data_IF_518076675124
#
_entry.id   IF_518076675124
#
_cell.length_a   1.000
_cell.length_b   1.000
_cell.length_c   1.000
_cell.angle_alpha   90.00
_cell.angle_beta   90.00
_cell.angle_gamma   90.00
#
_symmetry.space_group_name_H-M   'P 1'
#
loop_
_entity.id
_entity.type
_entity.pdbx_description
1 polymer ?
#
# COMPACT_ATOMS: atom_id res chain seq x y z
N UNK A 1 14.52 -37.83 39.71
CA UNK A 1 13.12 -37.62 40.29
C UNK A 1 12.46 -36.28 41.35
N UNK A 2 11.61 -36.05 40.52
CA UNK A 2 10.42 -34.98 41.08
C UNK A 2 11.06 -33.24 41.05
N UNK A 3 10.30 -32.38 40.47
CA UNK A 3 8.71 -32.54 40.12
C UNK A 3 8.60 -31.23 39.65
N UNK A 4 7.83 -31.03 38.50
CA UNK A 4 6.55 -29.71 38.20
C UNK A 4 6.55 -28.52 38.86
N UNK A 5 6.24 -27.52 38.18
CA UNK A 5 5.21 -26.46 38.62
C UNK A 5 5.38 -25.47 37.08
N UNK A 6 4.30 -25.70 36.70
CA UNK A 6 3.65 -24.38 35.47
C UNK A 6 2.58 -23.58 35.92
N UNK A 7 2.77 -22.62 35.88
CA UNK A 7 1.12 -21.63 35.95
C UNK A 7 0.69 -21.49 34.99
N UNK A 8 -0.71 -21.75 34.78
CA UNK A 8 -1.45 -21.57 34.23
C UNK A 8 -2.15 -19.94 33.77
N UNK A 9 -3.06 -19.79 32.43
CA UNK A 9 -3.89 -18.82 32.35
C UNK A 9 -4.01 -17.56 32.83
N UNK A 10 -3.70 -16.49 31.37
CA UNK A 10 -5.02 -15.88 31.57
C UNK A 10 -4.66 -15.34 30.19
N UNK A 11 -6.12 -15.58 29.68
CA UNK A 11 -6.37 -14.82 28.26
C UNK A 11 -7.55 -13.95 28.04
N UNK A 12 -7.59 -12.80 27.88
CA UNK A 12 -8.12 -11.96 27.57
C UNK A 12 -8.57 -11.95 26.46
N UNK A 13 -9.93 -12.37 26.87
CA UNK A 13 -10.87 -12.06 25.73
C UNK A 13 -11.43 -10.44 25.68
N UNK A 14 -11.89 -9.74 24.46
CA UNK A 14 -12.43 -8.29 24.43
C UNK A 14 -14.02 -8.33 24.15
N UNK A 15 -14.86 -7.74 25.54
CA UNK A 15 -15.99 -7.89 25.51
C UNK A 15 -16.39 -6.74 24.56
N UNK A 16 -17.11 -7.69 23.09
CA UNK A 16 -18.13 -7.27 22.29
C UNK A 16 -19.10 -6.57 23.05
N UNK A 17 -19.52 -5.62 23.50
CA UNK A 17 -20.80 -4.99 23.76
C UNK A 17 -21.67 -4.93 22.69
N UNK A 18 -22.74 -5.15 22.05
CA UNK A 18 -23.10 -5.01 20.99
C UNK A 18 -24.47 -3.74 21.63
N UNK A 19 -25.34 -2.94 21.51
CA UNK A 19 -26.47 -2.61 21.61
C UNK A 19 -26.80 -1.45 20.87
N UNK A 20 -27.19 -1.80 19.68
CA UNK A 20 -28.62 -0.45 19.10
C UNK A 20 -29.58 -1.29 18.43
N UNK A 21 -30.56 -1.09 19.16
CA UNK A 21 -31.89 -1.52 19.29
C UNK A 21 -32.64 -1.08 17.31
N UNK A 22 -33.30 -1.69 16.53
CA UNK A 22 -34.53 -1.52 15.69
C UNK A 22 -35.51 -1.70 15.94
N UNK A 23 -36.37 -1.17 16.59
CA UNK A 23 -37.70 -1.22 16.54
C UNK A 23 -38.41 -0.91 15.55
N UNK A 24 -39.42 -2.04 15.09
CA UNK A 24 -41.02 -1.76 14.36
C UNK A 24 -40.82 -0.37 14.08
N UNK A 25 -41.25 -0.65 12.72
CA UNK A 25 -42.82 0.11 11.65
C UNK A 25 -43.58 -1.14 11.02
N UNK A 26 -44.29 -1.27 11.49
CA UNK A 26 -45.79 -1.89 10.84
C UNK A 26 -45.89 -1.71 9.65
N UNK A 27 -46.64 -3.11 8.67
CA UNK A 27 -47.83 -2.76 8.19
C UNK A 27 -47.84 -1.33 7.01
N UNK A 28 -48.01 -1.72 5.60
CA UNK A 28 -49.52 -1.82 4.86
C UNK A 28 -49.30 -2.42 3.57
N UNK A 29 -49.98 -3.77 3.35
CA UNK A 29 -50.04 -4.26 2.08
C UNK A 29 -50.78 -3.03 0.89
N UNK A 30 -51.00 -3.24 -0.62
CA UNK A 30 -51.32 -2.58 -1.67
C UNK A 30 -50.96 -4.42 -2.57
N UNK A 31 -52.66 -4.68 -2.86
CA UNK A 31 -52.74 -5.72 -3.95
C UNK A 31 -52.92 -5.30 -5.47
N UNK A 32 -51.84 -5.50 -6.10
CA UNK A 32 -52.33 -4.98 -7.31
C UNK A 32 -53.50 -5.70 -7.99
N UNK A 33 -54.56 -5.31 -8.74
CA UNK A 33 -55.83 -5.76 -9.34
C UNK A 33 -55.34 -6.68 -10.55
N UNK A 34 -55.91 -8.20 -10.42
CA UNK A 34 -56.46 -8.73 -11.62
C UNK A 34 -57.30 -7.50 -12.91
N UNK A 35 -56.62 -7.56 -14.10
CA UNK A 35 -57.15 -6.93 -15.66
C UNK A 35 -57.60 -8.64 -16.15
N UNK A 36 -58.83 -8.73 -16.46
CA UNK A 36 -59.34 -9.82 -17.36
C UNK A 36 -60.60 -8.56 -18.46
N UNK A 37 -59.66 -8.97 -19.62
CA UNK A 37 -60.95 -8.74 -20.49
C UNK A 37 -60.70 -9.03 -22.13
N UNK A 38 -61.36 -10.32 -22.92
CA UNK A 38 -61.15 -11.20 -24.22
C UNK A 38 -61.25 -10.15 -25.11
N UNK A 39 -61.77 -11.02 -26.16
CA UNK A 39 -61.78 -10.68 -28.16
C UNK A 39 -60.40 -9.92 -28.86
N UNK A 40 -60.72 -10.22 -30.14
CA UNK A 40 -61.27 -11.71 -30.97
C UNK A 40 -60.39 -11.71 -32.23
N UNK A 41 -60.92 -12.75 -32.75
CA UNK A 41 -59.91 -12.69 -34.28
C UNK A 41 -60.41 -11.77 -35.31
N UNK A 42 -59.13 -11.51 -36.36
CA UNK A 42 -59.08 -12.62 -37.38
C UNK A 42 -58.00 -12.01 -38.14
N UNK A 43 -57.83 -13.02 -39.41
CA UNK A 43 -56.52 -12.74 -40.35
C UNK A 43 -56.03 -12.34 -41.58
N UNK A 44 -55.23 -11.78 -42.01
CA UNK A 44 -54.69 -11.27 -43.32
C UNK A 44 -53.43 -11.22 -43.59
N UNK A 45 -52.50 -11.90 -43.59
CA UNK A 45 -50.98 -11.73 -44.64
C UNK A 45 -50.14 -10.48 -45.13
N UNK A 46 -48.76 -10.85 -45.73
CA UNK A 46 -48.14 -11.12 -45.39
C UNK A 46 -47.01 -10.68 -45.26
N UNK A 47 -45.55 -11.01 -45.59
CA UNK A 47 -44.49 -11.11 -45.90
C UNK A 47 -43.47 -9.19 -45.77
N UNK A 48 -42.92 -8.96 -44.66
CA UNK A 48 -41.41 -8.36 -45.14
C UNK A 48 -40.00 -9.08 -44.28
N UNK A 49 -39.88 -10.22 -44.20
CA UNK A 49 -38.90 -10.48 -43.79
C UNK A 49 -37.31 -10.37 -44.18
N UNK A 50 -37.20 -8.92 -43.60
CA UNK A 50 -35.51 -8.45 -44.08
C UNK A 50 -34.83 -9.03 -42.96
N UNK A 51 -33.68 -9.93 -43.04
CA UNK A 51 -32.51 -10.29 -42.65
C UNK A 51 -31.61 -9.44 -42.49
N UNK A 52 -31.88 -8.42 -42.02
CA UNK A 52 -30.40 -7.07 -41.08
C UNK A 52 -30.02 -7.82 -40.29
N UNK A 53 -28.92 -8.38 -40.56
CA UNK A 53 -28.22 -9.20 -39.46
C UNK A 53 -27.18 -7.72 -38.77
N UNK A 54 -27.72 -7.06 -38.13
CA UNK A 54 -26.79 -6.10 -37.48
C UNK A 54 -25.64 -7.10 -36.43
N UNK A 55 -24.49 -7.27 -36.78
CA UNK A 55 -23.95 -7.89 -35.57
C UNK A 55 -23.90 -7.12 -34.44
N UNK A 56 -24.43 -7.48 -33.60
CA UNK A 56 -24.52 -6.28 -32.45
C UNK A 56 -23.40 -6.48 -31.86
N UNK A 57 -22.60 -5.29 -32.06
CA UNK A 57 -21.35 -5.03 -31.25
C UNK A 57 -22.14 -5.18 -29.74
N UNK A 58 -21.25 -6.35 -29.25
CA UNK A 58 -21.72 -6.61 -28.01
C UNK A 58 -21.75 -4.92 -26.96
N UNK A 59 -22.84 -4.88 -26.44
CA UNK A 59 -23.29 -3.93 -25.41
C UNK A 59 -22.69 -4.27 -24.10
N UNK A 60 -21.14 -3.31 -23.98
CA UNK A 60 -20.54 -3.76 -22.97
C UNK A 60 -20.98 -3.08 -22.03
N UNK A 61 -21.94 -3.75 -20.88
CA UNK A 61 -22.49 -3.43 -19.77
C UNK A 61 -21.18 -2.72 -18.54
N UNK A 62 -21.89 -1.80 -17.69
CA UNK A 62 -21.31 -1.31 -16.57
C UNK A 62 -20.01 -2.06 -15.89
N UNK A 63 -21.09 -3.19 -15.89
CA UNK A 63 -20.66 -4.12 -15.02
C UNK A 63 -19.38 -5.04 -15.67
N UNK A 64 -19.17 -5.28 -16.70
CA UNK A 64 -18.41 -5.62 -17.60
C UNK A 64 -17.13 -5.28 -17.41
N UNK A 65 -17.03 -3.73 -17.57
CA UNK A 65 -16.21 -2.42 -17.62
C UNK A 65 -15.46 -2.58 -16.16
N UNK A 66 -16.10 -2.33 -15.11
CA UNK A 66 -15.93 -2.83 -14.07
C UNK A 66 -14.95 -3.80 -13.37
N UNK A 67 -15.46 -5.21 -13.91
CA UNK A 67 -15.21 -6.38 -13.81
C UNK A 67 -13.04 -6.28 -14.61
N UNK A 68 -13.12 -5.73 -15.90
CA UNK A 68 -12.10 -5.51 -16.46
C UNK A 68 -11.01 -4.99 -15.70
N UNK A 69 -11.42 -3.56 -15.12
CA UNK A 69 -10.89 -2.92 -15.13
C UNK A 69 -9.95 -3.42 -13.60
N UNK A 70 -11.30 -4.58 -12.55
CA UNK A 70 -10.47 -5.27 -11.08
C UNK A 70 -9.56 -6.09 -11.90
N UNK A 71 -10.09 -6.55 -12.72
CA UNK A 71 -8.50 -7.55 -13.46
C UNK A 71 -7.50 -7.26 -13.84
N UNK A 72 -7.27 -6.31 -13.90
CA UNK A 72 -6.43 -5.17 -14.49
C UNK A 72 -5.40 -4.80 -13.73
N UNK A 73 -6.29 -4.11 -12.57
CA UNK A 73 -5.92 -3.97 -11.16
C UNK A 73 -5.09 -5.13 -10.41
N UNK A 74 -5.62 -6.21 -10.55
CA UNK A 74 -5.02 -7.45 -10.20
C UNK A 74 -4.13 -8.03 -10.70
N UNK A 75 -3.99 -8.17 -12.11
CA UNK A 75 -2.88 -8.50 -12.63
C UNK A 75 -1.79 -7.46 -12.57
N UNK A 76 -2.06 -5.85 -12.38
CA UNK A 76 -0.87 -5.41 -11.88
C UNK A 76 -0.09 -5.85 -10.52
N UNK A 77 -0.87 -5.86 -9.52
CA UNK A 77 -0.34 -6.20 -8.31
C UNK A 77 0.59 -7.49 -8.66
N UNK A 78 -0.13 -8.70 -9.43
CA UNK A 78 0.75 -9.72 -9.35
C UNK A 78 2.00 -9.98 -10.24
N UNK A 79 1.93 -8.88 -10.58
CA UNK A 79 3.27 -8.58 -11.71
C UNK A 79 3.88 -7.92 -10.54
N UNK A 80 3.99 -7.40 -10.03
CA UNK A 80 4.32 -6.50 -8.61
C UNK A 80 5.08 -7.38 -7.77
N UNK A 81 4.20 -8.30 -7.58
CA UNK A 81 4.88 -9.34 -6.31
C UNK A 81 5.74 -10.23 -7.10
N UNK A 82 5.24 -10.83 -8.32
CA UNK A 82 6.33 -11.66 -8.69
C UNK A 82 7.69 -11.04 -9.05
N UNK A 83 7.52 -8.97 -9.37
CA UNK A 83 8.96 -8.56 -9.36
C UNK A 83 9.75 -8.53 -7.87
N UNK A 84 9.51 -8.85 -6.91
CA UNK A 84 9.46 -8.70 -5.32
C UNK A 84 10.50 -10.13 -5.36
N UNK A 85 9.30 -11.03 -6.06
CA UNK A 85 10.01 -12.53 -5.69
C UNK A 85 11.14 -12.68 -6.65
N UNK A 86 11.42 -12.35 -7.48
CA UNK A 86 12.78 -12.54 -7.80
C UNK A 86 13.72 -11.87 -7.00
N UNK A 87 14.70 -13.36 -6.57
CA UNK A 87 16.22 -13.50 -6.26
C UNK A 87 16.90 -11.99 -6.44
N UNK A 88 16.90 -11.62 -7.60
CA UNK A 88 17.73 -10.73 -8.57
C UNK A 88 17.16 -8.99 -7.31
N UNK A 89 15.94 -8.83 -7.11
CA UNK A 89 15.67 -7.85 -6.76
C UNK A 89 15.67 -7.83 -4.93
N UNK A 90 16.06 -9.04 -4.15
CA UNK A 90 16.08 -8.76 -3.14
C UNK A 90 17.91 -8.35 -2.89
N UNK A 91 17.81 -7.66 -2.04
CA UNK A 91 19.00 -7.07 -1.53
C UNK A 91 19.76 -7.98 0.14
N UNK A 92 20.85 -8.35 -0.56
CA UNK A 92 21.29 -8.96 0.40
C UNK A 92 22.76 -8.66 0.62
N UNK A 93 22.91 -8.67 2.16
CA UNK A 93 24.01 -8.12 3.27
C UNK A 93 25.60 -8.35 2.20
N UNK A 94 25.50 -10.04 1.73
CA UNK A 94 26.24 -10.62 1.66
C UNK A 94 26.67 -10.46 0.17
N UNK A 95 25.99 -9.70 -0.44
CA UNK A 95 26.55 -9.19 -1.81
C UNK A 95 26.97 -7.78 -1.93
N UNK A 96 26.73 -7.15 -1.43
CA UNK A 96 27.53 -5.86 -0.95
C UNK A 96 27.50 -5.50 0.62
N UNK A 97 28.95 -6.02 1.23
CA UNK A 97 29.54 -6.12 2.87
C UNK A 97 29.43 -4.83 2.70
N UNK A 98 30.06 -4.04 2.07
CA UNK A 98 30.80 -3.04 2.01
C UNK A 98 29.82 -1.47 1.58
N UNK A 99 28.33 -1.77 1.85
CA UNK A 99 27.54 -1.12 1.79
C UNK A 99 27.35 -0.20 2.92
N UNK A 100 27.94 1.20 3.05
CA UNK A 100 28.03 2.05 4.00
C UNK A 100 26.74 3.65 3.53
N UNK A 101 26.09 4.00 3.93
CA UNK A 101 25.30 4.75 3.96
C UNK A 101 26.55 6.23 4.19
N UNK A 102 26.14 6.88 3.12
CA UNK A 102 27.14 8.51 3.01
C UNK A 102 26.82 9.70 4.16
N UNK A 103 27.64 9.98 4.50
CA UNK A 103 27.89 11.50 5.27
C UNK A 103 26.53 11.93 4.71
N UNK A 104 25.88 13.07 5.10
CA UNK A 104 24.44 14.24 4.53
C UNK A 104 23.79 13.32 4.12
N UNK A 105 23.76 12.10 3.96
CA UNK A 105 22.45 11.13 3.82
C UNK A 105 21.47 11.21 4.77
N UNK A 106 19.94 11.15 4.18
CA UNK A 106 18.84 11.56 5.17
C UNK A 106 18.19 9.85 5.43
N UNK A 107 18.00 9.13 6.25
CA UNK A 107 18.10 7.87 6.87
C UNK A 107 16.76 8.11 7.48
N UNK A 108 15.86 7.06 7.15
CA UNK A 108 14.85 6.46 7.78
C UNK A 108 14.88 4.75 8.60
N UNK A 109 14.06 5.09 10.00
CA UNK A 109 14.20 3.82 10.54
C UNK A 109 13.31 2.77 9.50
N UNK A 110 12.95 1.28 10.33
CA UNK A 110 12.35 0.31 9.24
C UNK A 110 11.09 0.34 9.41
N UNK A 111 10.48 0.95 10.86
CA UNK A 111 9.18 0.67 11.00
C UNK A 111 8.67 2.05 10.73
N UNK A 112 9.67 3.41 10.93
CA UNK A 112 8.68 4.55 10.11
C UNK A 112 8.76 4.74 8.83
N UNK A 113 9.24 3.79 8.09
CA UNK A 113 9.70 3.79 6.61
C UNK A 113 8.08 2.67 6.15
N UNK A 114 8.43 1.37 6.75
CA UNK A 114 6.97 0.25 6.54
C UNK A 114 5.78 0.97 6.94
N UNK A 115 5.53 1.70 7.73
CA UNK A 115 4.38 2.81 8.52
C UNK A 115 4.18 3.99 7.34
N UNK A 116 5.26 4.82 7.13
CA UNK A 116 4.53 5.83 6.51
C UNK A 116 4.68 5.77 4.86
N UNK A 117 5.39 4.78 4.32
CA UNK A 117 5.11 4.71 2.42
C UNK A 117 4.66 3.09 2.75
N UNK A 118 3.65 2.98 3.72
CA UNK A 118 2.72 1.64 3.76
C UNK A 118 3.87 0.25 2.68
N UNK A 119 4.77 -0.13 3.04
CA UNK A 119 5.36 -1.09 2.31
C UNK A 119 4.93 -1.84 3.07
N UNK A 120 5.34 -3.39 2.19
CA UNK A 120 5.17 -5.32 2.63
C UNK A 120 6.72 -5.29 3.71
N UNK A 121 6.72 -6.77 4.37
CA UNK A 121 8.71 -6.74 4.22
C UNK A 121 9.23 -6.92 3.32
N UNK A 122 8.54 -7.76 1.92
CA UNK A 122 9.06 -8.03 0.54
C UNK A 122 9.89 -7.04 0.23
N UNK A 123 8.62 -6.12 0.12
CA UNK A 123 9.23 -4.34 -0.21
C UNK A 123 10.14 -3.85 0.39
N UNK A 124 10.68 -4.07 1.32
CA UNK A 124 12.02 -3.45 2.20
C UNK A 124 12.74 -4.18 2.17
N UNK A 125 12.91 -5.75 2.09
CA UNK A 125 13.70 -6.86 1.59
C UNK A 125 14.45 -6.19 0.42
N UNK A 126 13.82 -5.30 -0.87
CA UNK A 126 14.87 -4.93 -1.63
C UNK A 126 15.79 -3.84 -1.96
N UNK A 127 15.92 -3.31 -0.41
CA UNK A 127 16.84 -1.63 -0.32
C UNK A 127 17.57 -2.41 0.45
N UNK A 128 18.96 -1.59 0.05
CA UNK A 128 20.18 -1.44 0.95
C UNK A 128 19.70 -0.82 2.60
N UNK A 129 20.32 -1.41 3.11
CA UNK A 129 20.03 -1.45 4.58
C UNK A 129 21.34 -1.15 5.44
N UNK A 130 21.32 -0.52 6.81
CA UNK A 130 22.43 -0.46 7.44
C UNK A 130 21.79 -0.60 8.80
N UNK A 131 22.28 -1.62 9.50
CA UNK A 131 21.84 -2.31 11.48
C UNK A 131 22.85 -1.37 12.39
N UNK A 132 21.88 -0.71 13.05
CA UNK A 132 22.41 -0.06 14.39
C UNK A 132 21.75 -0.61 15.45
N UNK A 133 22.25 -0.66 16.44
CA UNK A 133 22.21 -1.30 17.97
C UNK A 133 20.78 -0.60 18.41
N UNK A 134 19.67 -1.57 18.86
CA UNK A 134 18.40 -1.52 19.29
C UNK A 134 18.92 -1.41 21.01
N UNK A 135 18.63 0.07 21.40
CA UNK A 135 18.53 0.42 22.70
C UNK A 135 17.75 -0.72 23.60
N UNK A 136 16.79 -0.49 22.70
CA UNK A 136 15.89 -1.75 23.66
C UNK A 136 16.06 -2.90 23.54
N UNK A 137 15.95 -3.69 22.85
CA UNK A 137 16.84 -4.88 22.37
C UNK A 137 17.70 -5.06 21.41
N UNK A 138 19.06 -5.76 21.99
CA UNK A 138 20.64 -5.38 22.01
C UNK A 138 20.29 -7.15 20.70
N UNK A 139 19.59 -8.35 21.26
CA UNK A 139 19.17 -8.65 20.23
C UNK A 139 18.92 -9.18 18.80
N UNK A 140 18.48 -7.38 18.44
CA UNK A 140 17.31 -7.13 17.31
C UNK A 140 18.27 -6.24 16.51
N UNK A 141 18.97 -5.97 16.38
CA UNK A 141 19.54 -4.22 15.27
C UNK A 141 18.13 -4.14 14.57
N UNK A 142 17.99 -2.31 15.12
CA UNK A 142 17.24 -2.09 14.13
C UNK A 142 17.91 -1.97 12.58
N UNK A 143 17.14 -1.43 11.72
CA UNK A 143 17.39 -1.29 10.00
C UNK A 143 17.37 -0.03 9.48
N UNK A 144 18.31 0.39 9.22
CA UNK A 144 17.85 2.38 8.70
C UNK A 144 18.36 2.10 7.14
N UNK A 145 17.27 3.14 6.41
CA UNK A 145 17.16 2.97 4.75
C UNK A 145 17.24 4.27 4.21
N UNK A 146 17.95 4.36 3.20
CA UNK A 146 18.12 5.70 2.77
C UNK A 146 16.90 6.29 2.24
N UNK A 147 16.76 7.63 2.36
CA UNK A 147 15.09 8.21 2.28
C UNK A 147 15.47 7.94 0.42
N UNK A 148 16.01 8.21 -0.31
CA UNK A 148 16.36 8.47 -1.53
C UNK A 148 15.65 7.13 -1.82
N UNK A 149 15.99 5.91 -1.43
CA UNK A 149 15.95 4.70 -2.26
C UNK A 149 14.29 3.91 -1.72
N UNK A 150 14.08 4.79 -0.96
CA UNK A 150 12.58 4.69 -0.07
C UNK A 150 12.14 5.46 -1.48
N UNK A 151 11.81 6.25 -1.59
CA UNK A 151 11.16 7.23 -2.39
C UNK A 151 10.78 6.57 -3.94
N UNK A 152 12.54 6.43 -4.36
CA UNK A 152 12.47 5.56 -6.11
C UNK A 152 11.61 4.15 -5.78
N UNK A 153 11.69 3.51 -4.32
CA UNK A 153 10.88 2.22 -4.88
C UNK A 153 9.68 2.41 -4.80
N UNK A 154 8.65 3.83 -3.67
CA UNK A 154 7.72 4.37 -3.84
C UNK A 154 6.99 4.39 -5.19
N UNK A 155 7.79 5.14 -5.40
CA UNK A 155 7.31 5.66 -6.88
C UNK A 155 7.38 4.67 -7.82
N UNK A 156 8.33 3.98 -7.88
CA UNK A 156 8.36 2.29 -8.74
C UNK A 156 7.17 1.85 -8.35
N UNK A 157 6.52 1.77 -7.44
CA UNK A 157 5.11 0.71 -7.26
C UNK A 157 3.96 1.57 -7.15
N UNK A 158 4.24 2.48 -7.73
CA UNK A 158 3.12 3.61 -7.64
C UNK A 158 2.82 3.29 -9.49
N UNK A 159 4.23 3.96 -9.79
CA UNK A 159 3.93 3.55 -11.47
C UNK A 159 3.57 2.19 -12.06
N UNK A 160 3.58 1.40 -11.57
CA UNK A 160 3.23 -0.49 -11.69
C UNK A 160 1.81 -0.57 -11.08
N UNK A 161 1.55 -0.11 -10.20
CA UNK A 161 0.42 -0.49 -9.83
C UNK A 161 -1.00 0.67 -10.53
N UNK A 162 -0.45 1.57 -11.18
CA UNK A 162 -1.44 2.35 -12.28
C UNK A 162 -0.85 1.96 -13.46
N UNK A 163 -0.22 0.90 -13.76
CA UNK A 163 -0.15 0.20 -15.34
C UNK A 163 1.12 1.17 -16.32
N UNK A 164 1.87 2.13 -15.57
CA UNK A 164 3.00 2.48 -16.62
C UNK A 164 3.82 1.53 -16.78
N UNK A 165 3.88 1.05 -18.44
CA UNK A 165 4.54 0.04 -19.15
C UNK A 165 5.96 0.06 -18.79
N UNK A 166 6.54 -0.87 -18.87
CA UNK A 166 8.40 -0.75 -18.89
C UNK A 166 8.97 -0.46 -17.05
N UNK A 167 8.51 -0.41 -16.79
CA UNK A 167 8.79 0.27 -15.34
C UNK A 167 9.71 -0.97 -14.44
N UNK A 168 9.07 -2.40 -14.37
CA UNK A 168 9.72 -3.43 -14.17
C UNK A 168 10.98 -4.20 -14.37
N UNK A 169 10.89 -3.71 -16.41
CA UNK A 169 12.21 -3.81 -16.82
C UNK A 169 13.74 -3.22 -16.56
N UNK A 170 14.29 -3.86 -15.72
CA UNK A 170 15.37 -3.47 -14.93
C UNK A 170 15.34 -2.00 -14.44
N UNK A 171 16.28 -1.21 -14.41
CA UNK A 171 16.74 -0.01 -14.17
C UNK A 171 15.47 0.95 -15.06
N UNK A 172 14.27 1.40 -13.80
CA UNK A 172 13.12 2.45 -14.06
C UNK A 172 13.77 3.69 -14.73
N UNK A 173 13.39 4.23 -15.92
CA UNK A 173 13.67 5.50 -16.66
C UNK A 173 12.98 6.21 -15.82
N UNK A 174 13.82 7.82 -16.19
CA UNK A 174 13.55 8.84 -15.15
C UNK A 174 12.04 9.63 -15.52
N UNK A 175 11.54 9.41 -16.45
CA UNK A 175 10.10 9.67 -16.84
C UNK A 175 9.14 8.74 -16.27
N UNK A 176 9.34 7.60 -16.22
CA UNK A 176 8.54 6.54 -15.33
C UNK A 176 8.39 6.75 -14.13
N UNK A 177 9.30 7.03 -13.19
CA UNK A 177 9.84 7.79 -12.09
C UNK A 177 8.97 8.97 -11.79
N UNK A 178 9.22 10.14 -12.59
CA UNK A 178 8.28 11.36 -12.66
C UNK A 178 6.87 10.78 -12.50
N UNK A 179 6.18 9.98 -13.26
CA UNK A 179 4.80 9.43 -13.29
C UNK A 179 4.74 9.10 -12.03
N UNK A 180 5.32 8.20 -11.67
CA UNK A 180 5.31 7.45 -10.00
C UNK A 180 5.01 8.30 -8.84
N UNK A 181 6.24 9.25 -9.17
CA UNK A 181 6.22 10.14 -7.53
C UNK A 181 4.57 11.32 -7.90
N UNK A 182 4.38 11.88 -9.14
CA UNK A 182 3.04 12.45 -9.36
C UNK A 182 1.85 11.57 -8.60
N UNK A 183 1.91 10.14 -9.20
CA UNK A 183 0.61 9.23 -8.82
C UNK A 183 0.89 9.03 -6.71
N UNK A 184 2.28 8.84 -6.05
CA UNK A 184 2.51 8.91 -4.84
C UNK A 184 2.21 9.75 -4.20
N UNK A 185 2.33 11.23 -4.86
CA UNK A 185 2.05 12.62 -4.03
C UNK A 185 0.68 12.64 -4.02
N UNK A 186 0.10 12.17 -5.20
CA UNK A 186 -2.05 12.14 -5.31
C UNK A 186 -2.02 11.37 -3.78
N UNK A 187 -1.71 10.13 -4.19
CA UNK A 187 -2.03 8.99 -2.86
C UNK A 187 -1.58 9.57 -1.53
N UNK A 188 -0.64 10.30 -1.33
CA UNK A 188 -0.49 10.86 -0.16
C UNK A 188 -0.98 11.94 0.19
N UNK A 189 -1.20 13.08 -0.54
CA UNK A 189 -2.30 14.10 -0.21
C UNK A 189 -3.74 13.27 0.06
N UNK A 190 -4.51 12.42 -0.64
CA UNK A 190 -5.50 11.63 -0.35
C UNK A 190 -5.35 10.95 0.99
N UNK A 191 -4.43 10.32 1.91
CA UNK A 191 -4.06 10.13 2.47
C UNK A 191 -4.39 11.14 3.92
N UNK A 192 -3.68 11.64 3.29
CA UNK A 192 -3.36 13.37 4.92
C UNK A 192 -5.19 13.62 4.97
N UNK A 193 -5.72 13.97 3.76
CA UNK A 193 -7.02 14.37 3.63
C UNK A 193 -7.84 13.30 4.42
N UNK A 194 -7.82 12.10 4.25
CA UNK A 194 -8.18 11.19 5.40
C UNK A 194 -8.04 11.29 6.61
N UNK A 195 -6.95 11.65 7.12
CA UNK A 195 -6.71 11.80 8.21
C UNK A 195 -7.01 12.69 8.96
N UNK A 196 -7.04 13.92 8.50
CA UNK A 196 -7.33 15.26 8.88
C UNK A 196 -8.66 14.92 9.41
N UNK A 197 -9.54 14.48 8.44
CA UNK A 197 -11.28 14.51 8.62
C UNK A 197 -11.21 13.16 9.98
N UNK A 198 -10.54 12.46 10.02
CA UNK A 198 -10.62 11.49 11.69
C UNK A 198 -10.07 11.87 12.61
N UNK A 199 -9.30 12.79 12.46
CA UNK A 199 -8.48 13.37 13.35
C UNK A 199 -8.70 14.85 13.72
N UNK A 200 -9.79 15.34 13.78
CA UNK A 200 -10.02 16.90 13.97
C UNK A 200 -9.64 18.00 13.25
N UNK A 201 -8.87 17.66 11.78
CA UNK A 201 -8.10 18.52 11.27
C UNK A 201 -6.58 18.36 11.16
N UNK A 202 -6.01 17.33 12.10
CA UNK A 202 -4.68 17.30 12.39
C UNK A 202 -4.20 16.37 11.03
N UNK A 203 -2.56 17.08 10.76
CA UNK A 203 -2.07 16.48 9.50
C UNK A 203 -1.35 15.45 10.20
N UNK A 204 -1.20 14.63 9.12
CA UNK A 204 -0.56 12.85 9.39
C UNK A 204 0.91 13.69 10.02
N UNK A 205 1.39 12.25 10.96
CA UNK A 205 2.38 12.16 11.65
C UNK A 205 3.99 12.67 10.31
N UNK A 206 5.07 13.53 10.42
CA UNK A 206 6.08 13.56 9.78
C UNK A 206 6.96 12.49 9.56
N UNK A 207 7.08 12.20 8.45
CA UNK A 207 8.30 10.80 8.77
C UNK A 207 9.32 11.65 9.21
N UNK A 208 10.10 10.87 10.41
CA UNK A 208 11.57 11.19 10.98
C UNK A 208 12.57 10.62 10.34
N UNK A 209 13.43 11.70 9.83
CA UNK A 209 14.03 11.30 9.55
C UNK A 209 15.59 11.87 10.10
N UNK A 210 16.51 11.24 10.16
CA UNK A 210 18.15 11.52 10.48
C UNK A 210 19.31 11.64 9.35
N UNK A 211 19.86 12.37 9.72
CA UNK A 211 20.67 12.79 8.43
C UNK A 211 22.57 12.30 9.66
N UNK A 212 22.89 11.42 8.56
CA UNK A 212 24.15 11.04 8.75
C UNK A 212 25.45 12.27 9.20
N UNK A 213 25.98 12.40 10.13
CA UNK A 213 26.56 13.20 10.28
C UNK A 213 28.05 12.88 10.60
N UNK A 214 29.40 13.11 10.50
CA UNK A 214 30.30 13.15 10.49
C UNK A 214 30.67 12.95 12.22
N UNK A 215 30.95 11.75 12.79
CA UNK A 215 31.50 11.78 14.34
C UNK A 215 32.67 12.56 14.54
N UNK A 216 32.97 14.29 15.00
CA UNK A 216 33.99 14.74 15.47
C UNK A 216 34.69 13.92 15.86
N UNK A 217 35.76 13.63 15.73
CA UNK A 217 36.66 12.46 16.26
C UNK A 217 37.41 13.79 17.32
N UNK A 218 36.87 13.97 18.63
CA UNK A 218 37.71 14.76 19.54
C UNK A 218 38.68 13.87 19.57
N UNK A 219 40.26 14.12 18.52
CA UNK A 219 41.41 14.28 19.09
C UNK A 219 42.14 14.35 20.96
N UNK A 220 41.63 13.37 21.54
CA UNK A 220 42.03 13.66 22.65
C UNK A 220 43.50 14.13 23.22
N UNK A 221 44.11 14.19 22.07
CA UNK A 221 45.83 14.27 22.19
C UNK A 221 45.90 15.74 22.08
N UNK A 222 44.81 16.97 21.54
CA UNK A 222 44.81 17.94 21.68
C UNK A 222 44.71 18.51 22.90
N UNK A 223 45.39 19.33 24.06
CA UNK A 223 44.86 20.44 25.25
C UNK A 223 43.89 21.47 24.50
N UNK A 224 42.71 21.30 25.50
CA UNK A 224 41.98 22.28 25.87
C UNK A 224 42.77 23.25 26.17
N UNK A 225 42.60 24.64 25.57
CA UNK A 225 43.14 25.77 26.13
C UNK A 225 42.07 26.08 26.76
N UNK A 226 42.77 26.72 27.98
CA UNK A 226 41.66 27.06 29.34
C UNK A 226 41.60 28.51 28.73
N UNK A 227 40.21 28.80 28.74
CA UNK A 227 39.45 30.10 28.35
C UNK A 227 40.00 31.23 29.33
N UNK A 228 40.60 32.45 28.21
CA UNK A 228 41.38 33.29 28.78
C UNK A 228 40.84 34.16 29.22
N UNK A 229 41.16 34.33 30.43
CA UNK A 229 41.08 35.88 31.62
C UNK A 229 40.89 37.09 31.13
#
# INVERSE_FOLDING_TARGET
MSANNTPSKRRRQPEFKGNISASDRDVIGAKTPVKRRKTGTEEGSPEFKSPSSEKGSPKVTKKALAEAEKAGKNRRKQSWEAWLARGENQWKPEQDPNYKQKIGWKVVQYTDAKNHFRFSNEEMGTLPYVTFENQNNPMRPGKSYNKLDLLRLAYRKEAVLNGVEGVLDGVPKDDMLKVGKRLFDARMNNLDSKYKKSHDGKSRPVLRTFSIVQRRTYDTSKPTRPFGV
#
